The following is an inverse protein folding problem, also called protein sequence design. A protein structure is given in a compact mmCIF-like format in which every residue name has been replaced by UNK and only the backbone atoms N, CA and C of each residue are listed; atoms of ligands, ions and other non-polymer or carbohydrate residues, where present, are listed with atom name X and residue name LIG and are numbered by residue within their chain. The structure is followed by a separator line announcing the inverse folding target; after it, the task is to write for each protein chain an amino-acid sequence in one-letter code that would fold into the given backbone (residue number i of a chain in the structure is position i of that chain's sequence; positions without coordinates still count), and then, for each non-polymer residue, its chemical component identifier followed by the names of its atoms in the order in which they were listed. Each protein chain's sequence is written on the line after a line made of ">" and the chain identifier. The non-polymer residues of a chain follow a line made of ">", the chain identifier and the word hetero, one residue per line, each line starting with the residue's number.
data_IF_231423602464
#
_entry.id   IF_231423602464
#
_cell.length_a   1.000
_cell.length_b   1.000
_cell.length_c   1.000
_cell.angle_alpha   90.00
_cell.angle_beta   90.00
_cell.angle_gamma   90.00
#
_symmetry.space_group_name_H-M   'P 1'
#
loop_
_entity.id
_entity.type
_entity.pdbx_description
1 polymer ?
#
# COMPACT_ATOMS: atom_id res chain seq x y z
N UNK A 1 1.52 -7.53 -26.29
CA UNK A 1 2.39 -8.20 -25.45
C UNK A 1 1.70 -7.67 -24.26
N UNK A 2 1.42 -8.93 -22.87
CA UNK A 2 1.12 -8.23 -21.91
C UNK A 2 2.68 -8.32 -20.96
N UNK A 3 2.37 -7.82 -19.74
CA UNK A 3 3.65 -8.00 -18.71
C UNK A 3 4.04 -9.30 -18.71
N UNK A 4 3.07 -10.30 -18.64
CA UNK A 4 2.85 -11.57 -18.20
C UNK A 4 3.62 -12.30 -19.55
N UNK A 5 3.60 -11.91 -20.67
CA UNK A 5 4.22 -12.27 -22.08
C UNK A 5 5.68 -12.07 -22.20
N UNK A 6 5.97 -11.15 -21.39
CA UNK A 6 7.47 -10.37 -21.62
C UNK A 6 8.51 -10.89 -20.32
N UNK A 7 7.57 -11.46 -19.19
CA UNK A 7 8.14 -12.14 -17.94
C UNK A 7 8.41 -13.26 -18.46
N UNK A 8 7.67 -14.47 -18.91
CA UNK A 8 7.68 -15.48 -19.44
C UNK A 8 9.12 -15.96 -19.97
N UNK A 9 9.44 -14.71 -21.18
CA UNK A 9 10.68 -14.89 -22.26
C UNK A 9 11.83 -14.13 -21.34
N UNK A 10 11.97 -13.22 -20.50
CA UNK A 10 12.72 -12.70 -19.92
C UNK A 10 13.71 -13.83 -18.87
N UNK A 11 14.82 -14.13 -19.49
CA UNK A 11 16.16 -14.88 -18.71
C UNK A 11 16.65 -14.25 -17.62
N UNK A 12 16.46 -12.85 -17.22
CA UNK A 12 17.03 -12.50 -16.29
C UNK A 12 16.77 -12.16 -14.96
N UNK A 13 16.88 -11.87 -14.08
CA UNK A 13 16.68 -11.47 -12.26
C UNK A 13 15.90 -10.33 -12.18
N UNK A 14 14.70 -10.54 -12.10
CA UNK A 14 14.11 -9.37 -11.50
C UNK A 14 13.83 -9.22 -10.33
N UNK A 15 14.65 -8.03 -10.10
CA UNK A 15 14.57 -7.34 -8.24
C UNK A 15 13.03 -6.38 -7.99
N UNK A 16 12.48 -6.65 -6.96
CA UNK A 16 11.55 -5.74 -6.60
C UNK A 16 12.38 -5.12 -5.21
N UNK A 17 12.21 -3.46 -5.29
CA UNK A 17 12.49 -3.06 -4.15
C UNK A 17 11.70 -2.46 -3.64
N UNK A 18 11.58 -3.37 -2.57
CA UNK A 18 10.34 -3.16 -1.45
C UNK A 18 11.01 -3.12 -0.09
N UNK A 19 11.65 -2.28 0.65
CA UNK A 19 12.44 -1.84 2.15
C UNK A 19 11.46 -2.09 2.77
N UNK A 20 10.06 -1.58 2.50
CA UNK A 20 9.65 -2.16 3.82
C UNK A 20 8.97 -3.43 4.71
N UNK A 21 9.45 -4.31 3.98
CA UNK A 21 9.84 -5.83 4.34
C UNK A 21 11.00 -5.58 5.68
N UNK A 22 11.82 -5.09 5.13
CA UNK A 22 13.23 -4.93 5.63
C UNK A 22 13.23 -3.97 7.05
N UNK A 23 12.10 -3.54 6.99
CA UNK A 23 11.81 -2.37 8.65
C UNK A 23 11.94 -3.13 9.61
N UNK A 24 13.24 -2.66 10.21
CA UNK A 24 13.49 -3.09 11.84
C UNK A 24 12.16 -3.00 12.93
N UNK A 25 11.26 -1.42 12.79
CA UNK A 25 10.18 -2.17 13.59
C UNK A 25 9.44 -3.47 13.55
N UNK A 26 8.85 -3.76 11.86
CA UNK A 26 8.00 -4.88 11.98
C UNK A 26 9.04 -6.38 12.93
N UNK A 27 10.66 -6.38 12.82
CA UNK A 27 11.31 -7.22 13.28
C UNK A 27 11.05 -7.12 14.54
N UNK A 28 11.25 -5.91 15.72
CA UNK A 28 10.69 -5.95 16.92
C UNK A 28 9.38 -6.34 17.20
N UNK A 29 8.79 -6.28 16.43
CA UNK A 29 6.73 -6.14 16.83
C UNK A 29 7.03 -7.88 16.66
N UNK A 30 7.87 -8.43 15.48
CA UNK A 30 7.76 -10.17 15.83
C UNK A 30 8.44 -10.77 16.74
N UNK A 31 9.52 -10.11 17.66
CA UNK A 31 9.85 -10.56 18.78
C UNK A 31 9.61 -10.43 20.05
N UNK A 32 8.36 -9.20 19.79
CA UNK A 32 7.62 -9.02 21.21
C UNK A 32 6.57 -10.33 21.16
N UNK A 33 6.02 -10.11 19.78
CA UNK A 33 4.72 -11.49 19.25
C UNK A 33 5.18 -12.92 20.03
N UNK A 34 6.38 -12.86 19.72
CA UNK A 34 7.26 -14.11 19.91
C UNK A 34 7.55 -14.43 21.60
N UNK A 35 8.04 -13.51 22.24
CA UNK A 35 8.41 -13.44 23.51
C UNK A 35 7.63 -13.68 24.02
N UNK A 36 5.90 -12.79 23.93
CA UNK A 36 4.55 -12.98 24.75
C UNK A 36 3.68 -14.05 24.30
N UNK A 37 4.49 -15.09 23.18
CA UNK A 37 3.14 -16.14 23.08
C UNK A 37 1.74 -15.38 22.63
N UNK A 38 2.13 -14.67 21.86
CA UNK A 38 0.41 -14.00 21.77
C UNK A 38 0.32 -13.93 19.55
N UNK A 39 -0.99 -14.44 19.49
CA UNK A 39 -1.56 -14.48 18.29
C UNK A 39 -2.52 -13.16 18.01
N UNK A 40 -1.62 -11.91 17.08
CA UNK A 40 -2.67 -10.62 17.04
C UNK A 40 -3.76 -10.99 16.25
N UNK A 41 -4.92 -10.67 16.79
CA UNK A 41 -6.52 -11.12 15.93
C UNK A 41 -6.95 -9.41 15.10
N UNK A 42 -6.00 -8.82 15.54
CA UNK A 42 -6.11 -6.94 14.65
C UNK A 42 -4.47 -6.76 14.45
N UNK A 43 -4.19 -6.09 13.49
CA UNK A 43 -3.26 -5.55 13.06
C UNK A 43 -3.79 -4.43 12.40
N UNK A 44 -3.12 -3.33 13.01
CA UNK A 44 -3.56 -2.13 12.22
C UNK A 44 -2.45 -1.31 12.16
N UNK A 45 -1.82 -0.89 10.74
CA UNK A 45 -0.82 0.09 10.40
C UNK A 45 -1.43 0.99 9.94
N UNK A 46 -1.17 2.65 10.16
CA UNK A 46 -1.49 3.45 10.02
C UNK A 46 0.42 4.04 9.07
N UNK A 47 -0.78 5.16 8.01
CA UNK A 47 0.53 6.08 7.60
C UNK A 47 0.28 7.51 7.26
N UNK A 48 0.73 8.12 7.78
CA UNK A 48 0.09 9.46 7.08
C UNK A 48 2.07 10.46 7.05
N UNK A 49 1.30 10.70 5.86
CA UNK A 49 2.86 11.67 5.10
C UNK A 49 2.13 12.67 4.62
N UNK A 50 2.90 14.47 5.04
CA UNK A 50 2.15 15.45 4.80
C UNK A 50 2.90 15.64 3.11
N UNK A 51 2.06 15.41 1.83
CA UNK A 51 2.33 15.27 0.94
C UNK A 51 1.83 16.58 -0.02
N UNK A 52 1.54 17.41 0.15
CA UNK A 52 0.21 18.53 -0.36
C UNK A 52 0.91 19.13 -1.39
N UNK A 53 2.13 19.27 -1.40
CA UNK A 53 3.02 20.28 -2.84
C UNK A 53 3.70 19.10 -3.54
N UNK A 54 3.96 18.04 -2.86
CA UNK A 54 3.91 16.41 -3.82
C UNK A 54 2.87 16.28 -5.25
N UNK A 55 1.66 16.49 -4.66
CA UNK A 55 -0.01 16.27 -4.67
C UNK A 55 -0.19 17.90 -5.91
N UNK A 56 0.17 18.75 -5.54
CA UNK A 56 0.23 20.29 -6.01
C UNK A 56 0.80 19.73 -7.51
N UNK A 57 1.99 19.44 -7.29
CA UNK A 57 2.95 19.43 -8.54
C UNK A 57 3.14 18.17 -9.61
N UNK A 58 1.78 17.28 -8.98
CA UNK A 58 1.18 16.18 -10.20
C UNK A 58 3.14 15.35 -9.53
N UNK A 59 3.11 14.99 -8.93
CA UNK A 59 4.81 14.06 -8.72
C UNK A 59 4.02 12.77 -8.67
N UNK A 60 2.93 12.12 -8.29
CA UNK A 60 2.58 10.99 -8.50
C UNK A 60 1.54 10.45 -9.93
N UNK A 61 1.71 11.09 -11.26
CA UNK A 61 1.24 10.89 -12.08
C UNK A 61 2.56 10.91 -13.14
N UNK A 62 2.05 9.62 -13.68
CA UNK A 62 2.23 8.82 -14.95
C UNK A 62 1.33 9.28 -16.09
N UNK A 63 1.85 10.74 -16.62
CA UNK A 63 1.00 11.35 -17.75
C UNK A 63 1.12 10.11 -19.15
N UNK A 64 2.35 9.59 -19.25
CA UNK A 64 2.49 8.41 -20.45
C UNK A 64 1.21 6.73 -20.30
N UNK A 65 1.81 6.70 -19.08
CA UNK A 65 0.75 5.35 -18.70
C UNK A 65 -0.73 5.34 -18.21
N UNK A 66 -1.07 6.84 -18.13
CA UNK A 66 -1.87 7.37 -17.43
C UNK A 66 -2.31 6.68 -15.83
N UNK A 67 -1.58 6.35 -14.82
CA UNK A 67 -1.40 5.53 -13.64
C UNK A 67 -0.96 6.88 -12.91
N UNK A 68 -1.82 6.36 -11.57
CA UNK A 68 -1.34 6.92 -10.71
C UNK A 68 -0.71 6.51 -9.49
N UNK A 69 0.48 6.85 -8.58
CA UNK A 69 1.45 6.41 -7.38
C UNK A 69 0.00 6.30 -6.24
N UNK A 70 -0.26 4.75 -5.94
CA UNK A 70 -0.79 4.24 -4.82
C UNK A 70 0.14 4.00 -3.69
N UNK A 71 0.17 4.33 -2.36
CA UNK A 71 1.47 4.26 -1.34
C UNK A 71 1.06 2.78 -0.74
N UNK A 72 -0.36 2.48 -0.67
CA UNK A 72 -1.08 1.54 0.05
C UNK A 72 -0.62 0.11 0.09
N UNK A 73 -0.04 -0.44 -1.38
CA UNK A 73 0.84 -1.39 -1.46
C UNK A 73 1.92 -1.66 -0.24
N UNK A 74 2.66 -0.69 0.01
CA UNK A 74 3.85 -0.73 1.09
C UNK A 74 3.21 -1.00 2.79
N UNK A 75 1.55 -0.23 2.98
CA UNK A 75 0.71 -0.54 4.60
C UNK A 75 0.89 -2.00 4.13
N UNK A 76 0.43 -2.40 3.01
CA UNK A 76 -0.17 -3.88 3.02
C UNK A 76 1.27 -5.19 3.33
N UNK A 77 2.47 -4.51 2.44
CA UNK A 77 3.74 -5.25 2.71
C UNK A 77 4.26 -5.21 4.03
N UNK A 78 3.96 -4.32 4.91
CA UNK A 78 4.48 -4.08 6.44
C UNK A 78 3.55 -5.20 7.13
N UNK A 79 2.44 -5.06 7.13
CA UNK A 79 1.38 -6.25 7.55
C UNK A 79 1.86 -7.95 7.35
N UNK A 80 1.77 -8.26 5.68
CA UNK A 80 2.60 -9.55 5.36
C UNK A 80 3.51 -9.63 6.27
N UNK A 81 4.34 -9.05 6.76
CA UNK A 81 5.97 -9.06 6.78
C UNK A 81 6.26 -9.97 8.12
N UNK A 82 4.69 -9.42 9.24
CA UNK A 82 4.29 -10.02 10.27
C UNK A 82 4.25 -11.81 10.02
N UNK A 83 3.74 -12.31 9.12
CA UNK A 83 3.64 -14.14 8.97
C UNK A 83 2.87 -14.09 7.78
N UNK A 84 2.44 -15.46 7.41
CA UNK A 84 1.87 -16.01 6.20
C UNK A 84 0.26 -15.68 6.89
N UNK A 85 0.10 -15.93 7.70
CA UNK A 85 -1.46 -15.87 8.79
C UNK A 85 -2.01 -14.37 8.70
N UNK A 86 -0.91 -13.59 7.98
CA UNK A 86 -1.33 -12.01 7.35
C UNK A 86 -1.89 -12.08 6.16
N UNK A 87 -1.38 -12.66 4.99
CA UNK A 87 -1.52 -12.68 3.50
C UNK A 87 -3.03 -12.31 3.51
N UNK A 88 -3.38 -11.24 2.55
CA UNK A 88 -4.68 -11.13 2.27
C UNK A 88 -5.00 -12.37 1.00
N UNK A 89 -6.15 -12.97 1.28
CA UNK A 89 -6.58 -13.80 0.25
C UNK A 89 -7.59 -13.10 -0.81
N UNK A 90 -8.19 -12.07 -0.45
CA UNK A 90 -8.76 -11.43 -1.25
C UNK A 90 -8.74 -9.54 -1.33
N UNK A 91 -8.55 -9.02 -2.53
CA UNK A 91 -9.30 -7.89 -2.66
C UNK A 91 -10.47 -7.79 -2.37
N UNK A 92 -11.22 -6.90 -1.15
CA UNK A 92 -12.45 -6.53 -0.91
C UNK A 92 -13.24 -5.60 -1.98
N UNK A 93 -13.95 -4.42 -1.65
CA UNK A 93 -14.16 -3.22 -1.67
C UNK A 93 -13.04 -2.35 -2.45
N UNK A 94 -12.85 -1.50 -3.40
CA UNK A 94 -12.07 -0.75 -3.95
C UNK A 94 -13.22 0.74 -4.01
N UNK A 95 -12.81 2.16 -3.23
CA UNK A 95 -12.99 3.08 -3.96
C UNK A 95 -11.82 3.77 -4.29
N UNK A 96 -12.39 4.53 -5.30
CA UNK A 96 -11.04 5.47 -5.81
C UNK A 96 -11.78 6.53 -6.21
N UNK A 97 -11.51 8.18 -6.10
CA UNK A 97 -12.31 9.54 -6.69
C UNK A 97 -11.03 10.46 -6.70
N UNK A 98 -11.19 11.22 -7.09
CA UNK A 98 -9.95 12.08 -7.63
C UNK A 98 -9.69 13.67 -6.43
N UNK A 99 -8.60 13.54 -5.80
CA UNK A 99 -8.56 14.42 -4.43
C UNK A 99 -8.60 15.50 -4.60
N UNK A 100 -9.59 15.77 -3.41
CA UNK A 100 -9.63 17.19 -3.15
C UNK A 100 -8.85 17.48 -1.89
N UNK A 101 -8.29 18.70 -1.67
CA UNK A 101 -7.42 19.28 -0.99
C UNK A 101 -7.73 20.43 0.07
N UNK A 102 -7.59 20.54 0.93
CA UNK A 102 -7.92 21.96 1.74
C UNK A 102 -6.54 22.35 2.01
N UNK A 103 -7.00 24.13 1.21
CA UNK A 103 -5.41 25.16 1.05
C UNK A 103 -5.47 26.40 1.77
N UNK A 104 -5.71 26.62 2.78
CA UNK A 104 -6.08 27.80 3.57
C UNK A 104 -7.63 28.31 3.38
N UNK A 105 -8.37 26.82 4.03
CA UNK A 105 -10.27 27.11 4.09
C UNK A 105 -10.54 26.84 2.76
N UNK A 106 -9.77 26.89 1.67
CA UNK A 106 -9.92 26.46 0.13
C UNK A 106 -9.85 25.30 -0.16
N UNK A 107 -11.09 24.40 -0.87
CA UNK A 107 -11.50 23.31 -1.37
C UNK A 107 -10.85 23.68 -3.06
N UNK A 108 -9.50 22.89 -2.74
CA UNK A 108 -8.75 22.69 -4.36
C UNK A 108 -9.02 20.96 -4.80
N UNK A 109 -9.50 21.21 -5.89
CA UNK A 109 -9.84 19.66 -6.87
C UNK A 109 -8.92 19.28 -7.65
N UNK A 110 -8.17 18.22 -7.57
CA UNK A 110 -7.14 17.43 -8.27
C UNK A 110 -7.01 16.64 -8.82
N UNK A 111 -7.52 16.83 -10.27
CA UNK A 111 -8.46 16.02 -11.26
C UNK A 111 -7.01 14.67 -11.75
N UNK A 112 -7.17 13.60 -11.72
CA UNK A 112 -6.86 12.29 -11.77
C UNK A 112 -5.48 11.86 -11.02
N UNK A 113 -5.62 13.04 -9.40
CA UNK A 113 -4.56 12.68 -8.31
C UNK A 113 -5.67 12.02 -7.82
N UNK A 114 -5.34 10.11 -7.40
CA UNK A 114 -6.58 9.67 -6.98
C UNK A 114 -6.21 9.41 -5.14
N UNK A 115 -7.27 9.65 -4.75
CA UNK A 115 -7.69 9.25 -3.35
C UNK A 115 -8.61 7.54 -3.61
N UNK A 116 -7.70 6.32 -2.88
CA UNK A 116 -7.96 5.13 -2.80
C UNK A 116 -7.98 4.86 -1.75
N UNK A 117 -9.08 3.95 -1.53
CA UNK A 117 -9.26 2.64 -0.75
C UNK A 117 -9.53 1.36 -0.70
N UNK A 118 -8.40 0.46 -0.28
CA UNK A 118 -8.57 -0.52 -0.91
C UNK A 118 -8.84 -1.69 0.65
N UNK A 119 -9.58 -2.60 -0.02
CA UNK A 119 -10.22 -3.30 2.07
C UNK A 119 -9.79 -5.10 1.24
N UNK A 120 -8.77 -5.22 2.11
CA UNK A 120 -8.33 -6.64 1.64
C UNK A 120 -8.76 -7.78 2.87
N UNK A 121 -9.01 -8.84 2.37
CA UNK A 121 -10.02 -9.61 3.58
C UNK A 121 -8.81 -11.12 3.36
N UNK A 122 -8.43 -11.77 4.81
CA UNK A 122 -8.08 -13.12 4.70
C UNK A 122 -8.84 -13.78 5.61
N UNK A 123 -9.61 -14.75 4.92
CA UNK A 123 -10.60 -15.36 5.75
C UNK A 123 -11.41 -14.55 6.00
N UNK A 124 -12.21 -15.22 7.30
CA UNK A 124 -12.84 -14.21 8.39
C UNK A 124 -12.30 -12.32 9.15
N UNK A 125 -11.21 -12.25 8.79
CA UNK A 125 -10.72 -11.05 9.36
C UNK A 125 -10.63 -10.69 8.26
N UNK A 126 -10.84 -9.47 8.18
CA UNK A 126 -10.79 -7.90 7.78
C UNK A 126 -9.20 -6.69 7.79
N UNK A 127 -8.76 -6.40 6.65
CA UNK A 127 -7.74 -5.27 7.08
C UNK A 127 -8.34 -3.92 6.20
N UNK A 128 -8.33 -2.51 7.02
CA UNK A 128 -8.50 -1.51 5.96
C UNK A 128 -7.12 -0.94 5.68
N UNK A 129 -7.12 -0.61 4.31
CA UNK A 129 -5.78 0.36 3.87
C UNK A 129 -5.96 1.20 2.92
#
# INVERSE_FOLDING_TARGET
>A
KTLIDLLDIFYGKLVVNENYLSSSVTEKIKQVISFLDITPNRVISEMTKNRINDFINGRFLDNHFYAFGYEGSHIVTNVMALGEDYLPKQIGNMFSADLCIDINGKKQYLPKQGMVEKHYRQGNRSYLV
#
